data_IF_755016592657
#
_entry.id   IF_755016592657
#
_cell.length_a   1.000
_cell.length_b   1.000
_cell.length_c   1.000
_cell.angle_alpha   90.00
_cell.angle_beta   90.00
_cell.angle_gamma   90.00
#
_symmetry.space_group_name_H-M   'P 1'
#
loop_
_entity.id
_entity.type
_entity.pdbx_description
1 polymer ?
#
# COMPACT_ATOMS: atom_id res chain seq x y z
N UNK A 1 19.80 17.15 -3.61
CA UNK A 1 18.34 16.47 -4.68
C UNK A 1 18.80 15.70 -5.03
N UNK A 2 17.82 14.56 -5.03
CA UNK A 2 18.23 13.32 -5.84
C UNK A 2 17.22 13.47 -7.03
N UNK A 3 18.10 13.85 -8.22
CA UNK A 3 17.21 13.63 -9.41
C UNK A 3 16.15 12.74 -9.89
N UNK A 4 15.05 12.42 -10.32
CA UNK A 4 14.17 11.93 -10.64
C UNK A 4 14.43 11.49 -12.34
N UNK A 5 15.26 10.04 -12.42
CA UNK A 5 15.55 9.70 -13.79
C UNK A 5 14.00 9.06 -14.75
N UNK A 6 13.47 9.54 -15.67
CA UNK A 6 12.02 8.55 -16.01
C UNK A 6 12.95 7.36 -16.65
N UNK A 7 12.17 6.44 -16.48
CA UNK A 7 12.47 5.22 -16.82
C UNK A 7 11.45 4.46 -18.27
N UNK A 8 12.28 4.70 -19.41
CA UNK A 8 11.13 4.17 -20.48
C UNK A 8 11.69 2.78 -21.20
N UNK A 9 10.97 2.46 -21.26
CA UNK A 9 11.59 0.93 -21.98
C UNK A 9 10.07 -0.22 -21.57
N UNK A 10 8.69 -0.19 -20.33
CA UNK A 10 7.99 -0.73 -19.87
C UNK A 10 6.84 -1.48 -20.62
N UNK A 11 6.23 -2.46 -21.22
CA UNK A 11 4.91 -2.35 -22.08
C UNK A 11 3.62 -2.28 -20.82
N UNK A 12 3.94 -2.11 -19.47
CA UNK A 12 2.73 -2.56 -18.45
C UNK A 12 2.95 -1.27 -17.60
N UNK A 13 3.88 -0.29 -17.57
CA UNK A 13 3.65 1.30 -16.72
C UNK A 13 4.18 2.07 -17.47
N UNK A 14 2.98 3.22 -17.48
CA UNK A 14 3.78 5.17 -17.78
C UNK A 14 4.09 5.11 -16.24
N UNK A 15 5.17 6.60 -16.53
CA UNK A 15 6.08 7.13 -15.56
C UNK A 15 6.64 6.71 -14.13
N UNK A 16 7.01 5.63 -14.59
CA UNK A 16 8.08 4.87 -13.41
C UNK A 16 9.48 5.62 -13.27
N UNK A 17 9.78 6.23 -12.37
CA UNK A 17 11.44 7.05 -12.17
C UNK A 17 12.05 6.26 -11.26
N UNK A 18 13.17 6.25 -11.79
CA UNK A 18 14.62 6.06 -10.70
C UNK A 18 14.77 7.53 -10.05
N UNK A 19 15.25 7.20 -9.00
CA UNK A 19 15.98 8.10 -7.52
C UNK A 19 16.60 7.19 -6.93
N UNK A 20 17.86 7.69 -6.70
CA UNK A 20 18.97 6.77 -6.66
C UNK A 20 19.20 5.71 -7.10
N UNK A 21 19.05 4.83 -6.11
CA UNK A 21 19.01 3.45 -6.40
C UNK A 21 17.52 2.86 -6.49
N UNK A 22 16.42 4.10 -6.36
CA UNK A 22 14.99 3.47 -5.77
C UNK A 22 14.75 3.07 -7.43
N UNK A 23 13.61 2.67 -7.97
CA UNK A 23 12.77 2.70 -8.73
C UNK A 23 11.17 2.84 -8.23
N UNK A 24 10.73 3.90 -8.43
CA UNK A 24 9.06 3.95 -7.68
C UNK A 24 8.25 4.15 -9.20
N UNK A 25 7.50 3.27 -9.45
CA UNK A 25 6.44 2.90 -9.93
C UNK A 25 4.93 3.49 -9.67
N UNK A 26 4.24 4.58 -10.67
CA UNK A 26 2.85 5.11 -10.19
C UNK A 26 1.64 3.70 -10.03
N UNK A 27 1.01 3.49 -8.75
CA UNK A 27 0.05 2.70 -8.61
C UNK A 27 -0.77 2.90 -9.77
N UNK A 28 -1.30 1.47 -9.93
CA UNK A 28 -2.11 0.61 -10.71
C UNK A 28 -3.71 0.23 -10.13
N UNK A 29 -4.29 0.33 -11.25
CA UNK A 29 -5.60 -0.26 -10.34
C UNK A 29 -5.81 -2.61 -9.96
N UNK A 30 -4.24 -2.50 -9.84
CA UNK A 30 -3.66 -3.87 -9.34
C UNK A 30 -3.85 -3.44 -7.96
N UNK A 31 -3.60 -2.33 -7.58
CA UNK A 31 -3.38 -2.08 -6.29
C UNK A 31 -4.65 -2.59 -5.13
N UNK A 32 -5.88 -2.15 -5.55
CA UNK A 32 -7.11 -2.20 -5.03
C UNK A 32 -7.15 -3.85 -5.39
N UNK A 33 -6.45 -4.51 -5.97
CA UNK A 33 -6.75 -6.05 -5.97
C UNK A 33 -5.68 -7.05 -4.96
N UNK A 34 -4.57 -6.41 -4.63
CA UNK A 34 -3.75 -6.18 -3.31
C UNK A 34 -5.18 -6.01 -2.03
N UNK A 35 -5.05 -4.74 -1.72
CA UNK A 35 -6.18 -4.93 -0.87
C UNK A 35 -7.65 -5.80 -0.47
N UNK A 36 -7.75 -6.09 -1.71
CA UNK A 36 -8.73 -7.18 -1.33
C UNK A 36 -8.55 -8.40 -0.96
N UNK A 37 -6.92 -8.91 -1.03
CA UNK A 37 -6.80 -10.55 -0.65
C UNK A 37 -6.21 -10.80 0.72
N UNK A 38 -5.87 -9.38 1.44
CA UNK A 38 -5.58 -8.82 2.78
C UNK A 38 -6.45 -7.95 3.30
N UNK A 39 -7.56 -7.93 3.85
CA UNK A 39 -8.51 -6.58 4.59
C UNK A 39 -7.88 -6.28 5.20
N UNK A 40 -6.71 -5.35 5.22
CA UNK A 40 -6.51 -4.40 6.15
C UNK A 40 -6.83 -2.85 6.42
N UNK A 41 -8.22 -3.29 6.60
CA UNK A 41 -8.86 -2.00 6.42
C UNK A 41 -9.73 -1.78 7.58
N UNK A 42 -9.47 -0.30 7.37
CA UNK A 42 -10.25 0.54 8.53
C UNK A 42 -11.84 0.47 8.58
N UNK A 43 -12.50 0.29 7.14
CA UNK A 43 -13.78 0.01 6.98
C UNK A 43 -14.67 -1.25 7.67
N UNK A 44 -15.31 -1.34 8.66
CA UNK A 44 -15.84 -2.64 9.30
C UNK A 44 -16.64 -3.57 8.34
N UNK A 45 -17.02 -3.39 6.94
CA UNK A 45 -17.57 -3.76 5.72
C UNK A 45 -16.70 -5.04 5.36
N UNK A 46 -15.43 -4.38 5.60
CA UNK A 46 -14.18 -5.57 5.10
C UNK A 46 -13.69 -6.34 6.04
N UNK A 47 -13.60 -5.96 6.99
CA UNK A 47 -13.00 -6.55 8.27
C UNK A 47 -13.32 -8.25 8.12
N UNK A 48 -12.60 -9.31 8.06
CA UNK A 48 -13.78 -10.70 8.03
C UNK A 48 -12.94 -11.21 9.17
N UNK A 49 -12.38 -10.62 10.09
CA UNK A 49 -11.77 -11.19 11.56
C UNK A 49 -10.72 -13.00 11.45
N UNK A 50 -10.57 -13.24 9.93
CA UNK A 50 -9.77 -14.10 9.88
C UNK A 50 -8.68 -13.10 9.62
N UNK A 51 -8.38 -11.88 9.60
CA UNK A 51 -6.98 -11.08 8.93
C UNK A 51 -5.99 -11.58 9.28
N UNK A 52 -5.73 -12.03 10.32
CA UNK A 52 -4.22 -12.81 11.50
C UNK A 52 -3.89 -13.63 10.59
N UNK A 53 -5.02 -14.82 10.39
CA UNK A 53 -4.47 -16.09 9.90
C UNK A 53 -4.47 -15.80 8.24
N UNK A 54 -4.91 -14.96 7.60
CA UNK A 54 -4.81 -14.83 6.02
C UNK A 54 -3.46 -13.92 5.82
N UNK A 55 -2.63 -12.98 6.60
CA UNK A 55 -1.59 -12.38 6.99
C UNK A 55 -0.35 -13.68 7.35
N UNK A 56 -0.73 -14.47 8.22
CA UNK A 56 0.08 -16.05 8.44
C UNK A 56 0.15 -16.63 7.22
N UNK A 57 -0.91 -17.27 6.92
CA UNK A 57 -0.67 -17.88 5.10
C UNK A 57 0.10 -17.71 3.94
N UNK A 58 0.43 -15.64 4.42
CA UNK A 58 0.72 -15.16 2.68
C UNK A 58 2.16 -14.92 3.27
N UNK A 59 2.78 -14.85 4.38
CA UNK A 59 4.33 -14.64 4.94
C UNK A 59 4.80 -16.16 5.49
N UNK A 60 4.34 -17.55 5.15
CA UNK A 60 4.59 -18.50 5.04
C UNK A 60 4.52 -18.90 3.62
N UNK A 61 3.89 -18.59 2.75
CA UNK A 61 3.92 -18.86 1.71
C UNK A 61 4.61 -18.53 0.93
N UNK A 62 5.09 -17.42 1.01
CA UNK A 62 6.58 -16.70 0.95
C UNK A 62 8.04 -16.65 1.51
N UNK A 63 7.72 -17.87 2.53
CA UNK A 63 8.86 -17.76 3.15
C UNK A 63 9.66 -16.65 3.95
N UNK A 64 9.16 -15.58 4.20
CA UNK A 64 8.91 -15.11 5.06
C UNK A 64 10.16 -15.15 6.61
N UNK A 65 10.96 -14.77 6.54
CA UNK A 65 11.85 -15.03 7.66
C UNK A 65 11.40 -14.32 9.33
N UNK A 66 12.14 -14.03 10.19
CA UNK A 66 11.33 -13.36 11.34
C UNK A 66 12.03 -11.96 11.27
N UNK A 67 13.03 -11.67 10.67
CA UNK A 67 13.51 -10.09 10.44
C UNK A 67 12.48 -9.21 9.32
N UNK A 68 12.06 -10.19 8.46
CA UNK A 68 11.41 -9.37 7.19
C UNK A 68 10.03 -9.25 7.68
N UNK A 69 9.72 -10.44 8.86
CA UNK A 69 7.87 -10.49 9.00
C UNK A 69 7.85 -9.54 9.89
N UNK A 70 8.52 -8.69 10.83
CA UNK A 70 8.57 -7.67 11.56
C UNK A 70 8.52 -6.52 11.19
N UNK A 71 9.34 -6.13 9.61
CA UNK A 71 9.50 -4.80 8.91
C UNK A 71 8.12 -4.67 8.10
N UNK A 72 7.18 -6.30 7.85
CA UNK A 72 6.19 -6.18 7.03
C UNK A 72 5.18 -5.02 7.63
N UNK A 73 4.54 -4.83 8.82
CA UNK A 73 3.65 -3.87 8.92
C UNK A 73 3.92 -2.68 9.04
N UNK A 74 5.43 -2.46 9.47
CA UNK A 74 5.21 -0.67 9.03
C UNK A 74 5.78 -0.60 7.63
N UNK A 75 6.01 -1.26 6.81
CA UNK A 75 6.02 -1.00 5.78
C UNK A 75 4.99 -1.41 4.96
N UNK A 76 4.01 -2.24 5.04
CA UNK A 76 2.43 -2.18 4.51
C UNK A 76 1.86 -0.93 4.79
N UNK A 77 1.78 -0.30 6.15
CA UNK A 77 1.40 1.10 6.55
C UNK A 77 2.01 2.41 5.93
N UNK A 78 3.00 2.63 5.60
CA UNK A 78 3.39 3.38 4.88
C UNK A 78 3.17 3.20 3.21
N UNK A 79 2.96 1.79 2.79
CA UNK A 79 2.96 1.98 1.49
C UNK A 79 1.42 1.28 0.99
N UNK A 80 0.58 2.05 2.02
CA UNK A 80 -1.00 2.30 1.90
C UNK A 80 -0.76 3.60 2.33
N UNK A 81 -0.33 4.32 2.96
CA UNK A 81 -0.39 5.42 2.90
C UNK A 81 0.49 6.70 1.82
N UNK A 82 1.31 5.70 1.10
CA UNK A 82 1.60 6.67 -0.31
C UNK A 82 0.90 6.40 -1.32
N UNK A 83 -0.29 5.54 -0.83
CA UNK A 83 -2.07 5.84 -1.82
C UNK A 83 -2.27 7.27 -1.88
N UNK A 84 -2.40 7.54 -0.72
CA UNK A 84 -2.96 8.45 -0.40
C UNK A 84 -2.59 10.15 -0.64
N UNK A 85 -1.09 10.16 -0.55
CA UNK A 85 -0.07 11.19 -1.07
C UNK A 85 0.14 11.03 -2.37
N UNK A 86 0.04 9.91 -3.15
CA UNK A 86 -0.03 9.93 -4.75
C UNK A 86 -1.34 10.38 -5.22
N UNK A 87 -2.63 10.16 -4.85
CA UNK A 87 -3.99 10.58 -5.16
C UNK A 87 -4.31 12.32 -4.45
N UNK A 88 -3.75 12.68 -3.45
CA UNK A 88 -3.14 13.96 -3.22
C UNK A 88 -2.39 14.89 -4.18
N UNK A 89 -1.55 14.03 -4.21
CA UNK A 89 -0.55 14.83 -5.57
C UNK A 89 -1.01 15.13 -6.67
N UNK A 90 -1.83 13.87 -7.42
CA UNK A 90 -2.17 13.79 -8.58
C UNK A 90 -3.69 15.10 -8.35
N UNK A 91 -4.62 15.09 -7.60
CA UNK A 91 -5.60 16.15 -7.68
C UNK A 91 -5.05 17.75 -7.45
N UNK A 92 -4.16 17.53 -6.54
CA UNK A 92 -3.46 19.40 -6.54
C UNK A 92 -2.95 19.39 -7.96
N UNK A 93 -2.90 18.97 -8.70
CA UNK A 93 -2.13 19.28 -9.95
C UNK A 93 -3.40 18.74 -10.88
N UNK A 94 -4.37 18.76 -10.85
CA UNK A 94 -5.84 18.45 -11.17
C UNK A 94 -5.44 17.01 -12.93
N UNK A 95 -5.03 16.28 -12.29
CA UNK A 95 -4.42 15.24 -13.20
C UNK A 95 -5.44 14.25 -13.26
N UNK A 96 -6.19 13.74 -14.47
CA UNK A 96 -7.42 12.92 -14.22
C UNK A 96 -6.55 11.35 -14.50
N UNK A 97 -7.21 9.93 -13.98
CA UNK A 97 -8.13 10.07 -13.40
C UNK A 97 -7.94 10.19 -11.57
N UNK A 98 -6.67 10.61 -11.31
CA UNK A 98 -6.40 10.68 -9.46
C UNK A 98 -7.42 12.21 -9.13
N UNK A 99 -7.22 12.96 -10.09
CA UNK A 99 -8.12 14.60 -9.29
C UNK A 99 -9.73 14.01 -9.01
N UNK A 100 -10.05 13.06 -10.53
CA UNK A 100 -11.58 12.01 -9.39
C UNK A 100 -12.13 11.70 -8.56
N UNK A 101 -10.88 10.84 -8.58
CA UNK A 101 -10.87 9.46 -7.34
C UNK A 101 -10.52 10.29 -5.66
N UNK A 102 -9.97 11.44 -6.11
CA UNK A 102 -9.55 12.12 -4.81
C UNK A 102 -11.12 12.98 -4.55
N UNK A 103 -11.80 13.49 -5.43
CA UNK A 103 -13.23 14.43 -5.18
C UNK A 103 -14.05 12.82 -4.52
N UNK A 104 -14.19 11.64 -5.34
CA UNK A 104 -14.61 10.71 -4.63
C UNK A 104 -14.95 10.22 -3.49
N UNK A 105 -13.39 10.64 -2.69
CA UNK A 105 -13.03 10.13 -1.19
C UNK A 105 -12.20 8.97 -1.29
N UNK A 106 -11.47 8.54 -2.35
CA UNK A 106 -10.90 7.65 -2.17
C UNK A 106 -9.97 7.58 -0.94
N UNK A 107 -8.75 8.88 -1.30
CA UNK A 107 -8.63 9.25 -0.67
C UNK A 107 -8.20 9.07 0.52
N UNK A 108 -9.02 9.65 1.61
CA UNK A 108 -9.91 8.93 2.69
C UNK A 108 -9.64 7.61 3.36
N UNK A 109 -10.20 6.67 2.30
CA UNK A 109 -10.11 5.42 2.65
C UNK A 109 -8.25 4.68 3.01
N UNK A 110 -7.62 5.28 1.78
CA UNK A 110 -6.35 4.95 1.84
C UNK A 110 -6.11 5.51 3.18
N UNK A 111 -6.06 6.55 3.83
CA UNK A 111 -5.37 7.43 5.11
C UNK A 111 -6.26 6.59 6.17
N UNK A 112 -7.30 6.11 6.64
CA UNK A 112 -8.23 5.34 7.21
C UNK A 112 -7.22 4.08 7.45
N UNK A 113 -7.18 3.01 6.16
CA UNK A 113 -6.79 2.34 6.20
C UNK A 113 -5.22 2.40 6.95
N UNK A 114 -4.24 3.34 6.03
CA UNK A 114 -3.03 3.18 6.34
C UNK A 114 -2.99 3.54 7.88
N UNK A 115 -3.71 4.24 8.77
CA UNK A 115 -4.22 4.52 10.41
C UNK A 115 -4.16 3.39 10.82
N UNK A 116 -5.35 2.66 10.63
CA UNK A 116 -5.54 1.14 10.90
C UNK A 116 -4.67 0.59 10.97
N UNK A 117 -3.76 0.13 10.05
CA UNK A 117 -2.47 -0.37 10.06
C UNK A 117 -1.40 -0.28 11.46
N UNK A 118 -1.20 1.00 11.31
CA UNK A 118 -0.13 1.78 12.08
C UNK A 118 -0.75 1.60 13.66
N UNK A 119 -1.89 2.12 13.76
CA UNK A 119 -2.41 2.10 15.11
C UNK A 119 -2.39 0.75 16.06
N UNK A 120 -2.14 -0.35 15.28
CA UNK A 120 -2.32 -1.94 15.71
C UNK A 120 -0.97 -2.46 15.45
N UNK A 121 0.39 -2.10 15.79
CA UNK A 121 1.29 -2.91 15.38
C UNK A 121 1.81 -4.17 15.97
N UNK A 122 1.38 -3.84 17.41
CA UNK A 122 1.41 -5.43 18.62
C UNK A 122 0.20 -6.11 18.04
N UNK A 123 -1.02 -6.09 17.50
CA UNK A 123 -1.83 -7.11 17.10
C UNK A 123 -1.16 -7.92 15.34
N UNK A 124 -0.33 -7.24 14.85
CA UNK A 124 -0.28 -7.65 13.57
C UNK A 124 1.38 -8.34 13.93
N UNK A 125 2.20 -8.01 14.60
CA UNK A 125 3.25 -8.37 14.97
C UNK A 125 2.90 -10.17 15.66
N UNK A 126 2.29 -10.05 16.63
CA UNK A 126 1.62 -11.08 17.29
C UNK A 126 1.27 -12.51 15.77
N UNK A 127 0.33 -12.13 15.33
CA UNK A 127 -0.40 -12.59 13.97
C UNK A 127 0.85 -12.86 12.98
N UNK A 128 1.86 -12.21 13.10
CA UNK A 128 3.00 -12.68 12.52
C UNK A 128 3.90 -13.89 12.83
N UNK A 129 4.23 -13.61 13.86
CA UNK A 129 5.48 -14.14 14.54
C UNK A 129 4.75 -15.59 15.51
N UNK A 130 3.79 -15.28 15.62
CA UNK A 130 2.83 -16.99 16.27
C UNK A 130 3.26 -18.16 15.37
#
# INVERSE_FOLDING_TARGET
MTVEEPLTGGNASAGVVRVGDTVRRPAGPWTYALHGFLPLSADPAWQRGDDDARLRIFVDAYGLDEAQRRLLVPMLARRTRSMHDFLAAGAASDVEPWARLWREGHGAVWLADAEYIAARPQRWLAALLD
#
